data_IF_855390737731
#
_entry.id   IF_855390737731
#
_cell.length_a   1.000
_cell.length_b   1.000
_cell.length_c   1.000
_cell.angle_alpha   90.00
_cell.angle_beta   90.00
_cell.angle_gamma   90.00
#
_symmetry.space_group_name_H-M   'P 1'
#
loop_
_entity.id
_entity.type
_entity.pdbx_description
1 polymer ?
#
# COMPACT_ATOMS: atom_id res chain seq x y z
N UNK A 1 37.99 10.77 6.11
CA UNK A 1 37.57 11.22 6.86
C UNK A 1 35.39 11.33 6.87
N UNK A 2 35.19 9.99 7.02
CA UNK A 2 34.15 9.90 6.75
C UNK A 2 32.79 11.06 7.23
N UNK A 3 32.74 11.24 6.83
CA UNK A 3 31.59 13.05 7.20
C UNK A 3 30.73 12.14 7.85
N UNK A 4 29.89 12.57 9.62
CA UNK A 4 29.19 11.84 9.95
C UNK A 4 27.99 12.36 9.47
N UNK A 5 26.81 11.62 9.67
CA UNK A 5 25.30 11.69 8.78
C UNK A 5 25.05 13.17 9.80
N UNK A 6 24.86 14.05 8.59
CA UNK A 6 23.97 15.20 8.91
C UNK A 6 22.72 15.00 9.03
N UNK A 7 22.03 15.39 10.62
CA UNK A 7 20.71 15.34 10.63
C UNK A 7 19.67 16.16 10.22
N UNK A 8 18.75 15.46 8.53
CA UNK A 8 17.76 16.39 7.54
C UNK A 8 16.26 16.88 9.08
N UNK A 9 16.02 18.05 9.02
CA UNK A 9 15.10 18.25 10.35
C UNK A 9 13.37 18.56 9.25
N UNK A 10 13.11 17.26 8.62
CA UNK A 10 11.53 17.13 7.99
C UNK A 10 11.84 15.73 7.24
N UNK A 11 10.77 15.56 6.28
CA UNK A 11 9.80 14.37 6.15
C UNK A 11 10.43 14.01 4.39
N UNK A 12 11.14 13.14 3.98
CA UNK A 12 11.05 13.24 2.41
C UNK A 12 9.85 12.16 2.04
N UNK A 13 8.74 12.39 1.13
CA UNK A 13 7.78 12.00 0.56
C UNK A 13 8.07 11.73 -0.40
N UNK A 14 7.91 10.39 -1.31
CA UNK A 14 7.84 9.55 -2.29
C UNK A 14 6.53 9.61 -2.58
N UNK A 15 6.45 10.23 -4.16
CA UNK A 15 5.38 10.37 -4.73
C UNK A 15 4.67 9.13 -6.09
N UNK A 16 3.72 8.91 -6.07
CA UNK A 16 3.33 7.94 -6.83
C UNK A 16 3.44 8.94 -8.36
N UNK A 17 3.62 8.05 -9.10
CA UNK A 17 4.58 8.60 -10.81
C UNK A 17 3.12 9.61 -11.23
N UNK A 18 1.90 9.24 -11.42
CA UNK A 18 0.66 9.31 -11.93
C UNK A 18 -0.37 10.50 -10.84
N UNK A 19 0.21 10.69 -9.86
CA UNK A 19 -0.47 11.68 -8.67
C UNK A 19 0.46 12.38 -8.16
N UNK A 20 1.70 12.69 -8.82
CA UNK A 20 2.61 13.66 -7.86
C UNK A 20 2.00 15.02 -7.86
N UNK A 21 1.37 15.76 -8.69
CA UNK A 21 0.64 17.01 -8.30
C UNK A 21 0.02 17.16 -7.46
N UNK A 22 -0.88 16.04 -6.73
CA UNK A 22 -2.09 15.72 -5.88
C UNK A 22 -1.16 15.78 -4.36
N UNK A 23 0.37 14.74 -4.65
CA UNK A 23 0.79 15.21 -3.48
C UNK A 23 1.66 16.15 -3.14
N UNK A 24 1.83 16.96 -4.20
CA UNK A 24 2.26 18.72 -3.90
C UNK A 24 1.59 19.76 -3.28
N UNK A 25 0.20 19.14 -3.52
CA UNK A 25 -1.16 20.37 -3.26
C UNK A 25 -1.10 19.93 -1.33
N UNK A 26 -0.76 18.35 -1.52
CA UNK A 26 -1.16 18.23 0.15
C UNK A 26 -0.17 18.66 1.02
N UNK A 27 1.57 19.13 0.43
CA UNK A 27 2.22 19.24 1.11
C UNK A 27 2.08 20.99 1.05
N UNK A 28 2.07 21.08 0.29
CA UNK A 28 1.52 22.72 0.03
C UNK A 28 2.67 23.40 -0.31
N UNK A 29 3.90 23.55 1.22
CA UNK A 29 5.58 23.83 1.63
C UNK A 29 6.30 23.23 0.93
N UNK A 30 7.28 22.71 0.15
CA UNK A 30 8.28 21.72 -0.33
C UNK A 30 9.31 21.81 -1.14
N UNK A 31 10.20 20.85 -0.73
CA UNK A 31 11.52 21.72 -1.94
C UNK A 31 11.34 19.79 -2.84
N UNK A 32 12.11 20.25 -3.77
CA UNK A 32 11.55 19.08 -4.94
C UNK A 32 13.02 18.69 -5.18
N UNK A 33 13.05 17.33 -4.84
CA UNK A 33 14.52 16.62 -4.51
C UNK A 33 15.16 15.84 -5.91
N UNK A 34 14.27 15.79 -6.78
CA UNK A 34 14.27 15.03 -8.08
C UNK A 34 13.40 13.78 -7.79
N UNK A 35 13.12 13.01 -9.15
CA UNK A 35 12.37 11.78 -9.60
C UNK A 35 11.09 11.85 -8.63
N UNK A 36 10.62 11.36 -8.05
CA UNK A 36 9.64 10.86 -7.44
C UNK A 36 9.28 11.57 -6.00
N UNK A 37 11.06 11.82 -5.56
CA UNK A 37 10.89 12.80 -3.76
C UNK A 37 11.37 13.97 -3.48
N UNK A 38 10.22 14.63 -2.95
CA UNK A 38 9.64 15.80 -2.32
C UNK A 38 10.15 15.73 -0.79
N UNK A 39 10.77 16.42 -0.70
CA UNK A 39 10.97 16.95 0.90
C UNK A 39 10.20 18.00 1.98
N UNK A 40 9.82 18.08 2.54
CA UNK A 40 9.00 19.02 3.50
C UNK A 40 9.82 19.42 5.13
N UNK A 41 10.00 20.10 5.28
CA UNK A 41 10.44 20.75 6.42
C UNK A 41 9.44 20.41 7.66
N UNK A 42 9.50 20.19 8.46
CA UNK A 42 9.07 20.11 10.32
C UNK A 42 8.29 18.61 9.97
N UNK A 43 7.06 18.45 11.18
CA UNK A 43 6.99 17.18 11.13
C UNK A 43 6.35 16.67 9.95
N UNK A 44 5.69 15.33 10.22
CA UNK A 44 5.10 14.41 9.12
C UNK A 44 3.61 15.02 8.89
N UNK A 45 3.33 15.28 7.80
CA UNK A 45 2.09 15.87 6.91
C UNK A 45 1.30 14.69 7.10
N UNK A 46 0.26 14.44 6.92
CA UNK A 46 -0.93 13.59 6.40
C UNK A 46 -0.73 13.61 4.39
N UNK A 47 -0.26 12.57 4.22
CA UNK A 47 -0.06 12.76 2.49
C UNK A 47 -0.78 11.36 2.71
N UNK A 48 -1.86 10.89 1.06
CA UNK A 48 -2.14 9.80 0.85
C UNK A 48 -1.50 9.54 -0.46
N UNK A 49 -1.26 10.22 -1.60
CA UNK A 49 -0.63 10.08 -2.93
C UNK A 49 0.70 9.75 -2.70
N UNK A 50 0.91 8.97 -2.03
CA UNK A 50 2.95 8.31 -1.39
C UNK A 50 2.56 6.90 -1.45
N UNK A 51 4.14 7.04 -2.18
CA UNK A 51 4.38 4.87 -1.99
C UNK A 51 5.24 4.66 -0.94
N UNK A 52 5.33 5.96 -0.60
CA UNK A 52 6.67 5.75 1.11
C UNK A 52 6.88 7.06 1.74
N UNK A 53 7.09 6.87 2.74
CA UNK A 53 7.49 8.13 3.43
C UNK A 53 9.10 7.57 3.93
N UNK A 54 9.77 8.58 4.34
CA UNK A 54 11.53 8.57 4.71
C UNK A 54 11.15 9.62 6.02
N UNK A 55 10.89 8.71 7.20
CA UNK A 55 10.51 9.60 8.74
C UNK A 55 12.06 10.13 8.83
N UNK A 56 13.04 9.89 9.15
CA UNK A 56 14.48 10.38 9.45
C UNK A 56 15.63 10.24 8.63
N UNK A 57 15.34 11.03 7.70
CA UNK A 57 16.37 11.54 6.16
C UNK A 57 17.61 11.94 7.15
N UNK A 58 18.62 11.26 6.38
CA UNK A 58 19.84 12.18 6.85
C UNK A 58 20.75 12.11 5.53
N UNK A 59 21.63 13.36 5.51
CA UNK A 59 22.69 13.22 4.44
C UNK A 59 23.86 12.75 4.63
N UNK A 60 24.60 12.35 3.93
CA UNK A 60 25.89 11.29 4.19
C UNK A 60 26.72 12.06 2.95
N UNK A 61 27.93 12.66 2.65
CA UNK A 61 29.22 12.56 1.61
C UNK A 61 30.13 11.79 1.86
N UNK A 62 31.03 11.17 1.12
CA UNK A 62 31.31 9.90 0.65
C UNK A 62 32.29 10.75 -0.71
N UNK A 63 33.67 10.33 -0.95
CA UNK A 63 34.60 10.02 -1.48
C UNK A 63 34.32 8.67 -2.31
N UNK A 64 34.03 7.41 -2.21
CA UNK A 64 33.74 6.78 -2.97
C UNK A 64 32.78 5.21 -2.73
N UNK A 65 32.41 4.84 -3.68
CA UNK A 65 31.26 3.92 -3.77
C UNK A 65 31.25 2.68 -2.46
N UNK A 66 32.57 2.37 -2.33
CA UNK A 66 32.80 1.35 -0.82
C UNK A 66 32.28 2.32 0.25
N UNK A 67 32.95 3.64 0.54
CA UNK A 67 32.61 4.59 2.01
C UNK A 67 31.18 4.79 1.85
N UNK A 68 30.47 4.84 1.07
CA UNK A 68 28.95 5.10 1.17
C UNK A 68 27.97 3.66 1.04
N UNK A 69 28.77 2.18 0.68
CA UNK A 69 27.98 1.59 1.06
C UNK A 69 28.53 1.20 2.49
N UNK A 70 29.61 1.38 3.03
CA UNK A 70 30.07 1.19 4.72
C UNK A 70 28.98 1.76 5.53
N UNK A 71 28.95 3.15 5.22
CA UNK A 71 28.23 3.61 5.99
C UNK A 71 26.28 3.71 6.03
N UNK A 72 25.95 3.22 5.06
CA UNK A 72 24.70 2.73 4.95
C UNK A 72 24.72 1.34 5.63
N UNK A 73 25.36 0.30 5.24
CA UNK A 73 25.61 -0.43 6.30
C UNK A 73 26.05 -0.25 8.32
N UNK A 74 26.65 0.91 8.12
CA UNK A 74 27.37 0.57 9.59
C UNK A 74 25.50 1.39 10.10
N UNK A 75 24.44 1.72 9.94
CA UNK A 75 23.31 1.93 10.05
C UNK A 75 22.11 1.07 10.25
N UNK A 76 22.31 0.18 9.24
CA UNK A 76 21.38 -0.79 9.32
C UNK A 76 21.45 -1.73 7.68
N UNK A 77 21.01 -3.14 7.98
CA UNK A 77 21.13 -3.83 6.91
C UNK A 77 20.34 -3.73 5.65
N UNK A 78 19.03 -3.31 5.72
CA UNK A 78 18.31 -3.64 4.65
C UNK A 78 17.87 -1.99 3.81
N UNK A 79 18.26 -1.83 2.65
CA UNK A 79 18.67 -0.63 1.86
C UNK A 79 18.04 -0.26 0.41
N UNK A 80 17.11 -0.27 0.33
CA UNK A 80 16.54 0.08 -1.39
C UNK A 80 16.89 1.61 -1.78
N UNK A 81 17.34 1.35 -3.07
CA UNK A 81 18.10 2.39 -3.47
C UNK A 81 16.28 3.07 -4.35
N UNK A 82 16.30 4.80 -4.21
CA UNK A 82 15.35 4.95 -4.90
C UNK A 82 16.10 6.30 -5.97
N UNK A 83 16.68 5.62 -7.30
CA UNK A 83 16.94 6.32 -7.60
C UNK A 83 16.54 7.33 -9.63
N UNK A 84 17.21 8.07 -9.30
CA UNK A 84 16.45 9.30 -10.17
C UNK A 84 17.81 10.22 -10.92
N UNK A 85 18.62 10.01 -10.34
CA UNK A 85 20.12 10.83 -11.02
C UNK A 85 21.41 9.56 -10.31
N UNK A 86 22.52 9.59 -11.22
CA UNK A 86 23.82 9.35 -10.81
C UNK A 86 23.75 7.26 -11.21
N UNK A 87 22.35 7.15 -11.99
CA UNK A 87 22.52 5.22 -11.85
C UNK A 87 23.71 4.73 -11.94
N UNK A 88 24.16 4.61 -12.75
CA UNK A 88 25.60 3.92 -12.55
C UNK A 88 26.36 3.64 -10.99
N UNK A 89 26.59 4.63 -10.96
CA UNK A 89 26.93 4.52 -9.18
C UNK A 89 26.43 4.26 -7.96
N UNK A 90 24.77 4.87 -8.41
CA UNK A 90 23.92 3.93 -7.06
C UNK A 90 23.58 2.50 -7.53
N UNK A 91 23.90 1.71 -8.56
CA UNK A 91 23.88 0.66 -8.90
C UNK A 91 25.40 -0.46 -8.29
N UNK A 92 26.22 0.79 -8.43
CA UNK A 92 27.55 0.02 -7.97
C UNK A 92 27.48 0.12 -6.17
N UNK A 93 26.84 1.11 -5.93
CA UNK A 93 26.77 0.78 -4.11
C UNK A 93 25.53 0.06 -4.25
N UNK A 94 24.73 -0.21 -4.54
CA UNK A 94 23.72 -1.11 -3.92
C UNK A 94 24.39 -2.60 -4.30
N UNK A 95 25.21 -2.97 -5.12
CA UNK A 95 25.67 -4.20 -5.18
C UNK A 95 26.88 -4.46 -4.24
N UNK A 96 27.13 -3.73 -3.56
CA UNK A 96 27.96 -3.21 -2.40
C UNK A 96 27.55 -3.77 -1.00
N UNK A 97 26.10 -3.56 -0.83
CA UNK A 97 24.97 -3.79 0.49
C UNK A 97 24.40 -5.10 -0.04
N UNK A 98 23.81 -5.45 1.65
CA UNK A 98 23.80 -6.78 2.03
C UNK A 98 22.23 -6.78 0.96
N UNK A 99 22.25 -7.87 0.13
CA UNK A 99 21.12 -8.43 -1.02
C UNK A 99 19.41 -8.04 -0.22
N UNK A 100 18.52 -7.36 -1.11
CA UNK A 100 17.34 -7.54 -0.30
C UNK A 100 16.26 -8.16 -1.70
N UNK A 101 15.64 -9.25 -0.84
CA UNK A 101 14.62 -9.41 -1.74
C UNK A 101 13.55 -9.28 -2.41
N UNK A 102 14.27 -8.71 -4.22
CA UNK A 102 12.61 -7.87 -4.59
C UNK A 102 11.93 -8.90 -5.63
N UNK A 103 11.94 -10.63 -5.50
CA UNK A 103 11.29 -11.17 -6.03
C UNK A 103 9.72 -11.25 -5.66
N UNK A 104 9.11 -11.02 -6.38
CA UNK A 104 7.46 -11.97 -6.10
C UNK A 104 7.10 -12.33 -5.36
N UNK A 105 6.29 -12.29 -4.50
CA UNK A 105 5.97 -13.37 -3.19
C UNK A 105 4.62 -14.04 -3.42
N UNK A 106 4.54 -15.42 -3.13
CA UNK A 106 2.93 -15.82 -2.58
C UNK A 106 2.66 -15.23 -1.87
N UNK A 107 0.87 -15.54 -2.11
CA UNK A 107 -0.15 -14.55 -1.19
C UNK A 107 -0.53 -16.21 -0.04
N UNK A 108 -0.57 -15.87 1.27
CA UNK A 108 -0.33 -14.84 2.23
C UNK A 108 1.20 -14.69 2.43
N UNK A 109 1.25 -13.59 2.33
CA UNK A 109 2.79 -12.91 3.01
C UNK A 109 2.77 -12.83 4.19
N UNK A 110 3.65 -13.10 5.27
CA UNK A 110 3.78 -12.48 6.83
C UNK A 110 4.83 -11.35 6.32
N UNK A 111 4.57 -10.28 6.39
CA UNK A 111 6.08 -9.07 6.78
C UNK A 111 6.82 -9.36 7.81
N UNK A 112 8.40 -9.00 7.36
CA UNK A 112 9.18 -9.02 8.43
C UNK A 112 9.20 -7.79 8.78
N UNK A 113 9.52 -7.90 10.28
CA UNK A 113 9.50 -6.64 11.49
C UNK A 113 10.86 -5.55 11.04
N UNK A 114 11.98 -6.02 10.79
CA UNK A 114 13.44 -5.32 9.95
C UNK A 114 12.88 -4.62 9.49
N UNK A 115 13.33 -3.08 9.98
CA UNK A 115 13.02 -1.99 9.03
C UNK A 115 13.69 -2.03 7.27
N UNK A 116 13.22 -1.57 6.56
CA UNK A 116 13.51 -1.45 5.06
C UNK A 116 13.94 0.49 5.41
N UNK A 117 15.15 0.47 5.26
CA UNK A 117 15.20 1.81 4.21
C UNK A 117 15.66 2.23 3.15
N UNK A 118 15.14 3.46 2.85
CA UNK A 118 15.39 3.94 1.59
C UNK A 118 16.30 5.13 1.14
N UNK A 119 17.12 5.47 0.15
CA UNK A 119 18.32 6.09 -0.06
C UNK A 119 18.19 6.29 -1.91
N UNK A 120 18.80 7.57 -2.00
CA UNK A 120 18.85 8.10 -3.02
C UNK A 120 20.47 8.97 -2.92
N UNK A 121 21.25 9.06 -4.43
CA UNK A 121 22.04 10.34 -4.57
C UNK A 121 21.84 11.29 -5.16
N UNK A 122 21.61 12.25 -4.80
CA UNK A 122 21.46 14.27 -5.09
C UNK A 122 22.78 14.01 -6.14
N UNK A 123 24.13 13.80 -5.47
CA UNK A 123 25.37 14.31 -7.22
C UNK A 123 26.11 12.69 -6.63
N UNK A 124 27.63 12.98 -7.07
CA UNK A 124 28.16 11.79 -7.12
C UNK A 124 28.80 12.01 -5.56
N UNK A 125 28.86 12.66 -5.23
CA UNK A 125 29.56 12.53 -3.44
C UNK A 125 28.35 13.06 -2.02
N UNK A 126 27.18 13.04 -2.95
CA UNK A 126 25.97 13.20 -1.65
C UNK A 126 24.90 12.06 -1.76
N UNK A 127 24.78 11.80 -0.52
CA UNK A 127 23.28 11.09 -0.80
C UNK A 127 22.63 11.33 0.37
N UNK A 128 21.53 11.33 0.44
CA UNK A 128 20.25 11.25 1.12
C UNK A 128 19.38 9.74 1.51
N UNK A 129 19.33 9.49 2.76
CA UNK A 129 19.19 8.25 3.56
C UNK A 129 18.03 8.03 4.41
N UNK A 130 17.40 7.69 4.47
CA UNK A 130 16.51 7.27 5.59
C UNK A 130 16.25 6.23 6.11
N UNK A 131 16.30 5.76 7.15
CA UNK A 131 16.75 4.01 7.63
C UNK A 131 15.39 3.82 8.45
N UNK A 132 14.45 5.35 8.56
CA UNK A 132 12.98 4.63 9.04
C UNK A 132 12.05 4.93 7.82
N UNK A 133 11.21 4.18 7.37
CA UNK A 133 10.40 4.59 6.14
C UNK A 133 8.86 3.80 6.68
N UNK A 134 7.64 4.54 5.93
CA UNK A 134 6.30 4.02 6.17
C UNK A 134 6.04 3.08 5.56
N UNK A 135 6.52 2.47 4.35
CA UNK A 135 6.71 1.24 3.92
C UNK A 135 7.24 0.00 4.07
N UNK A 136 6.64 -1.00 4.33
CA UNK A 136 7.94 -2.00 4.89
C UNK A 136 8.62 -3.03 3.21
N UNK A 137 8.10 -2.28 2.30
CA UNK A 137 8.25 -2.86 0.95
C UNK A 137 9.90 -2.20 0.21
N UNK A 138 10.47 -2.84 -0.38
CA UNK A 138 11.64 -1.99 -1.05
C UNK A 138 11.08 -1.01 -1.77
N UNK A 139 11.58 0.61 -1.99
CA UNK A 139 11.22 1.60 -2.55
C UNK A 139 9.18 1.55 -2.60
N UNK A 140 8.98 1.16 -1.40
CA UNK A 140 7.51 1.32 -1.87
C UNK A 140 6.82 0.10 -2.30
N UNK A 141 7.57 -0.49 -3.30
CA UNK A 141 6.94 -1.33 -4.51
C UNK A 141 6.71 -2.36 -3.73
N UNK A 142 5.61 -3.83 -4.59
CA UNK A 142 5.98 -4.71 -3.80
C UNK A 142 4.72 -5.68 -5.00
N UNK A 143 5.41 -6.33 -5.31
CA UNK A 143 4.85 -7.66 -6.59
C UNK A 143 4.42 -9.06 -5.59
N UNK A 144 3.08 -9.40 -5.67
CA UNK A 144 2.27 -11.10 -5.83
C UNK A 144 3.35 -11.61 -7.09
N UNK A 145 3.46 -13.18 -7.11
CA UNK A 145 3.52 -14.28 -7.97
C UNK A 145 1.89 -13.70 -8.55
N UNK A 146 1.64 -13.97 -9.67
CA UNK A 146 0.41 -13.59 -9.97
C UNK A 146 0.15 -15.07 -10.67
N UNK A 147 -1.32 -15.02 -10.34
CA UNK A 147 -1.94 -16.24 -10.77
C UNK A 147 -2.94 -15.73 -12.03
N UNK A 148 -2.97 -16.35 -13.14
CA UNK A 148 -3.63 -16.04 -14.36
C UNK A 148 -4.65 -16.61 -15.13
N UNK A 149 -4.83 -17.60 -14.30
CA UNK A 149 -5.72 -18.34 -14.45
C UNK A 149 -7.20 -18.98 -13.44
N UNK A 150 -6.42 -18.93 -12.19
CA UNK A 150 -8.34 -19.38 -11.40
C UNK A 150 -8.98 -18.04 -10.95
N UNK A 151 -8.10 -16.92 -10.92
CA UNK A 151 -8.96 -15.65 -10.55
C UNK A 151 -9.67 -15.44 -11.27
N UNK A 152 -11.01 -15.04 -11.39
CA UNK A 152 -11.73 -13.96 -12.06
C UNK A 152 -11.54 -12.46 -12.75
N UNK A 153 -10.68 -11.78 -11.59
CA UNK A 153 -9.94 -10.77 -12.29
C UNK A 153 -8.78 -10.35 -11.77
N UNK A 154 -8.06 -9.44 -12.10
CA UNK A 154 -6.80 -8.94 -11.42
C UNK A 154 -7.30 -8.09 -10.32
N UNK A 155 -8.62 -7.70 -9.76
CA UNK A 155 -8.81 -6.95 -9.02
C UNK A 155 -8.36 -8.10 -7.70
N UNK A 156 -8.42 -9.12 -7.44
CA UNK A 156 -7.54 -9.83 -6.32
C UNK A 156 -6.39 -9.49 -5.90
N UNK A 157 -5.14 -8.90 -6.61
CA UNK A 157 -4.12 -8.62 -6.60
C UNK A 157 -4.03 -7.19 -5.21
N UNK A 158 -5.18 -6.28 -5.29
CA UNK A 158 -5.23 -5.46 -4.35
C UNK A 158 -5.71 -5.63 -3.20
N UNK A 159 -6.45 -6.89 -2.99
CA UNK A 159 -6.77 -7.19 -1.74
C UNK A 159 -5.81 -7.91 -0.72
N UNK A 160 -5.19 -8.96 -1.85
CA UNK A 160 -3.78 -9.39 -1.62
C UNK A 160 -2.99 -8.50 -0.69
N UNK A 161 -2.26 -7.44 -1.34
CA UNK A 161 -1.69 -6.33 -1.18
C UNK A 161 -2.14 -5.65 0.46
N UNK A 162 -3.15 -5.21 0.01
CA UNK A 162 -4.11 -4.24 1.17
C UNK A 162 -3.99 -5.37 2.88
N UNK A 163 -4.39 -6.84 2.71
CA UNK A 163 -4.21 -7.49 3.68
C UNK A 163 -2.45 -8.04 4.14
N UNK A 164 -1.61 -7.85 3.23
CA UNK A 164 -0.43 -7.96 3.41
C UNK A 164 0.09 -6.23 4.61
N UNK A 165 -0.30 -5.39 3.83
CA UNK A 165 -0.27 -4.21 4.53
C UNK A 165 -0.71 -3.66 5.90
N UNK A 166 -1.74 -4.35 5.59
CA UNK A 166 -2.43 -4.68 7.37
C UNK A 166 -2.16 -5.30 8.17
N UNK A 167 -0.88 -6.56 8.08
CA UNK A 167 -0.31 -7.57 8.50
C UNK A 167 -1.50 -8.68 9.47
N UNK A 168 -2.86 -8.66 8.69
CA UNK A 168 -3.82 -9.17 8.90
C UNK A 168 -4.50 -9.91 7.68
N UNK A 169 -5.64 -10.82 7.87
CA UNK A 169 -6.11 -11.16 6.98
C UNK A 169 -7.10 -12.13 7.52
N UNK A 170 -8.38 -12.38 7.04
CA UNK A 170 -9.57 -13.63 7.71
C UNK A 170 -8.41 -14.78 7.99
N UNK A 171 -9.44 -15.64 8.88
CA UNK A 171 -8.83 -17.05 9.13
C UNK A 171 -9.79 -17.83 8.57
N UNK A 172 -9.59 -18.78 8.48
CA UNK A 172 -10.93 -20.27 8.10
C UNK A 172 -12.02 -19.66 9.08
N UNK A 173 -12.84 -20.20 8.47
CA UNK A 173 -14.35 -20.11 8.92
C UNK A 173 -14.95 -18.72 9.34
N UNK A 174 -13.97 -17.62 9.72
CA UNK A 174 -14.59 -16.20 9.29
C UNK A 174 -15.31 -15.98 8.91
N UNK A 175 -16.07 -14.60 8.99
CA UNK A 175 -18.07 -14.23 8.04
C UNK A 175 -17.20 -13.38 7.38
N UNK A 176 -16.76 -13.27 6.47
CA UNK A 176 -16.77 -12.06 4.98
C UNK A 176 -17.95 -11.72 4.43
N UNK A 177 -17.92 -10.58 4.59
CA UNK A 177 -19.01 -9.80 3.69
C UNK A 177 -18.02 -9.44 2.33
N UNK A 178 -18.36 -10.08 1.01
CA UNK A 178 -18.02 -8.77 -0.28
C UNK A 178 -18.94 -8.24 -1.26
N UNK A 179 -18.96 -6.77 -0.91
CA UNK A 179 -19.61 -5.94 -1.45
C UNK A 179 -19.61 -5.51 -2.63
N UNK A 180 -20.16 -5.63 -3.72
CA UNK A 180 -20.13 -5.23 -4.98
C UNK A 180 -19.45 -6.45 -5.46
N UNK A 181 -19.25 -7.60 -5.04
CA UNK A 181 -18.26 -8.80 -5.43
C UNK A 181 -17.58 -8.94 -6.86
N UNK A 182 -19.09 -9.03 -7.95
CA UNK A 182 -18.49 -9.25 -9.65
C UNK A 182 -17.98 -9.30 -9.95
N UNK A 183 -16.86 -9.84 -10.70
CA UNK A 183 -16.78 -10.99 -11.01
C UNK A 183 -16.00 -11.80 -9.79
N UNK A 184 -16.07 -11.66 -8.52
CA UNK A 184 -15.40 -12.60 -7.84
C UNK A 184 -14.04 -12.35 -7.44
N UNK A 185 -13.48 -11.32 -7.70
CA UNK A 185 -11.97 -11.37 -7.65
C UNK A 185 -11.44 -11.43 -6.32
N UNK A 186 -12.09 -10.71 -5.28
CA UNK A 186 -11.98 -10.68 -4.01
C UNK A 186 -12.50 -11.93 -3.13
N UNK A 187 -14.07 -12.23 -3.63
CA UNK A 187 -14.12 -13.27 -2.94
C UNK A 187 -13.76 -14.88 -3.17
N UNK A 188 -12.98 -14.89 -4.42
CA UNK A 188 -11.72 -15.71 -4.97
C UNK A 188 -10.51 -16.14 -3.58
N UNK A 189 -9.96 -14.68 -3.19
CA UNK A 189 -8.78 -14.68 -2.59
C UNK A 189 -9.52 -15.36 -0.95
N UNK A 190 -10.79 -14.71 -0.61
CA UNK A 190 -11.31 -15.26 0.88
C UNK A 190 -11.71 -16.24 0.98
N UNK A 191 -12.28 -17.52 -0.43
CA UNK A 191 -12.06 -18.61 -0.56
C UNK A 191 -11.04 -18.99 0.09
N UNK A 192 -10.24 -19.33 -0.73
CA UNK A 192 -8.39 -19.58 -0.25
C UNK A 192 -8.06 -19.57 0.86
N UNK A 193 -8.26 -18.75 1.99
CA UNK A 193 -8.13 -17.97 3.02
C UNK A 193 -9.20 -19.21 3.85
N UNK A 194 -10.27 -19.94 3.78
CA UNK A 194 -11.03 -20.99 4.13
C UNK A 194 -11.97 -19.73 4.66
N UNK A 195 -12.52 -18.75 4.28
CA UNK A 195 -13.76 -17.80 4.89
C UNK A 195 -14.60 -18.37 4.55
N UNK A 196 -15.77 -17.98 5.54
CA UNK A 196 -17.17 -18.11 4.76
C UNK A 196 -17.82 -16.58 4.06
N UNK A 197 -17.91 -16.60 2.75
CA UNK A 197 -18.39 -14.77 2.13
C UNK A 197 -19.35 -15.36 1.55
N UNK A 198 -20.33 -14.32 2.46
CA UNK A 198 -21.48 -13.67 1.71
C UNK A 198 -21.42 -12.82 0.24
N UNK A 199 -21.38 -12.83 -0.68
CA UNK A 199 -21.19 -12.16 -1.78
C UNK A 199 -22.25 -11.22 -2.50
N UNK A 200 -22.13 -9.55 -2.35
CA UNK A 200 -23.87 -9.35 -2.99
C UNK A 200 -22.99 -8.62 -4.30
N UNK A 201 -23.81 -8.59 -5.38
CA UNK A 201 -23.62 -8.01 -6.59
C UNK A 201 -24.84 -7.69 -7.11
N UNK A 202 -25.46 -7.76 -8.16
CA UNK A 202 -26.38 -7.21 -8.91
C UNK A 202 -26.50 -7.96 -10.31
N UNK A 203 -25.18 -8.56 -10.18
CA UNK A 203 -24.55 -9.63 -11.24
C UNK A 203 -24.02 -10.58 -10.88
N UNK A 204 -24.27 -12.35 -11.32
CA UNK A 204 -23.47 -13.32 -10.73
C UNK A 204 -22.10 -13.79 -10.55
N UNK A 205 -21.46 -14.15 -10.76
CA UNK A 205 -19.82 -14.32 -9.99
C UNK A 205 -19.98 -14.96 -11.15
N UNK A 206 -18.44 -15.29 -11.07
CA UNK A 206 -17.65 -16.44 -12.22
C UNK A 206 -18.50 -18.04 -11.20
N UNK A 207 -18.72 -19.01 -12.33
CA UNK A 207 -19.59 -20.16 -12.12
C UNK A 207 -18.84 -21.16 -10.94
N UNK A 208 -17.51 -20.98 -10.97
CA UNK A 208 -17.04 -22.01 -9.72
C UNK A 208 -17.21 -21.41 -8.70
N UNK A 209 -17.23 -19.87 -8.30
CA UNK A 209 -18.00 -19.19 -7.07
C UNK A 209 -19.00 -19.33 -6.70
N UNK A 210 -19.76 -19.37 -7.88
CA UNK A 210 -21.37 -19.72 -7.63
C UNK A 210 -21.64 -21.47 -7.12
N UNK A 211 -20.51 -22.11 -7.04
CA UNK A 211 -20.75 -23.53 -6.57
C UNK A 211 -19.88 -23.84 -5.25
N UNK A 212 -18.86 -22.78 -5.37
CA UNK A 212 -18.53 -23.14 -4.02
C UNK A 212 -18.84 -22.91 -2.88
N UNK A 213 -18.99 -23.89 -1.71
CA UNK A 213 -19.69 -24.11 -0.84
C UNK A 213 -19.02 -23.18 0.23
N UNK A 214 -17.61 -22.50 0.20
CA UNK A 214 -17.66 -21.64 0.97
C UNK A 214 -18.59 -19.98 0.22
N UNK A 215 -19.31 -20.14 -0.32
CA UNK A 215 -20.28 -18.60 -0.73
C UNK A 215 -21.46 -18.83 -0.80
N UNK A 216 -21.91 -17.73 0.01
CA UNK A 216 -23.51 -17.24 -0.40
C UNK A 216 -23.46 -16.03 -1.15
N UNK A 217 -24.34 -16.11 -2.33
CA UNK A 217 -24.39 -15.18 -3.39
C UNK A 217 -25.59 -14.66 -2.97
N UNK A 218 -25.88 -13.34 -2.68
CA UNK A 218 -27.15 -12.74 -3.21
C UNK A 218 -27.10 -11.22 -4.06
N UNK A 219 -28.00 -11.52 -4.85
CA UNK A 219 -28.34 -11.12 -6.02
C UNK A 219 -29.48 -9.61 -5.77
N UNK A 220 -28.25 -8.62 -5.07
CA UNK A 220 -29.11 -7.07 -4.77
C UNK A 220 -27.73 -6.11 -4.59
N UNK A 221 -28.05 -4.77 -5.06
CA UNK A 221 -26.98 -3.69 -4.86
C UNK A 221 -27.07 -3.67 -3.31
N UNK A 222 -25.23 -3.97 -3.33
CA UNK A 222 -25.40 -4.29 -1.85
C UNK A 222 -25.00 -2.89 -0.77
N UNK A 223 -24.92 -1.46 -1.47
CA UNK A 223 -25.55 0.00 -1.00
C UNK A 223 -27.03 -0.02 0.24
N UNK A 224 -27.84 -0.57 -0.60
CA UNK A 224 -28.99 -0.85 -0.47
C UNK A 224 -29.59 -1.57 0.75
N UNK A 225 -28.54 -2.52 1.11
CA UNK A 225 -28.93 -3.87 1.99
C UNK A 225 -28.43 -2.73 3.71
N UNK A 226 -29.28 -3.29 4.64
CA UNK A 226 -28.98 -2.38 5.89
C UNK A 226 -28.09 -3.45 6.68
N UNK A 227 -26.96 -2.94 7.75
CA UNK A 227 -26.28 -4.19 8.45
C UNK A 227 -26.84 -5.24 9.18
N UNK A 228 -28.01 -4.92 9.39
CA UNK A 228 -29.31 -5.50 10.17
C UNK A 228 -29.44 -7.41 9.50
N UNK A 229 -29.56 -6.81 7.93
CA UNK A 229 -30.09 -7.81 6.98
C UNK A 229 -29.41 -8.96 6.77
N UNK A 230 -27.89 -8.45 6.82
CA UNK A 230 -26.45 -9.51 6.69
C UNK A 230 -25.89 -9.71 8.15
N UNK A 231 -26.53 -9.38 8.84
CA UNK A 231 -25.99 -9.48 10.72
C UNK A 231 -24.47 -9.22 10.56
N UNK A 232 -23.93 -10.11 11.75
CA UNK A 232 -22.61 -9.83 12.73
C UNK A 232 -21.56 -10.52 11.62
N UNK A 233 -20.32 -9.57 10.80
CA UNK A 233 -19.25 -10.21 9.93
C UNK A 233 -17.59 -10.31 10.72
N UNK A 234 -17.00 -10.70 10.54
CA UNK A 234 -15.66 -10.10 11.09
C UNK A 234 -14.92 -9.11 10.26
N UNK A 235 -15.28 -9.35 8.92
CA UNK A 235 -14.44 -8.30 8.11
C UNK A 235 -15.78 -7.98 6.68
N UNK A 236 -15.52 -6.77 6.52
CA UNK A 236 -16.47 -6.54 5.08
C UNK A 236 -15.63 -5.57 4.35
N UNK A 237 -15.75 -5.90 3.38
CA UNK A 237 -15.05 -5.67 1.88
C UNK A 237 -15.83 -5.33 0.70
N UNK A 238 -15.35 -4.06 0.19
CA UNK A 238 -16.14 -3.42 -1.00
C UNK A 238 -14.91 -3.44 -2.15
N UNK A 239 -14.76 -3.66 -3.28
CA UNK A 239 -14.29 -2.98 -4.71
C UNK A 239 -15.48 -2.33 -5.80
N UNK A 240 -15.83 -1.85 -5.33
CA UNK A 240 -17.49 -1.62 -5.89
C UNK A 240 -16.94 -0.15 -6.21
N UNK A 241 -17.45 0.41 -7.74
CA UNK A 241 -17.26 1.89 -8.58
C UNK A 241 -18.31 2.50 -8.14
N UNK A 242 -18.14 3.48 -7.19
CA UNK A 242 -19.23 4.25 -6.76
C UNK A 242 -18.51 5.33 -6.68
N UNK A 243 -19.35 6.59 -6.35
CA UNK A 243 -18.44 8.03 -6.27
C UNK A 243 -18.39 7.69 -4.32
N UNK A 244 -17.11 8.00 -3.86
CA UNK A 244 -16.56 8.32 -2.63
C UNK A 244 -17.07 9.02 -1.53
N UNK A 245 -18.06 9.79 -1.65
CA UNK A 245 -19.23 10.08 -0.66
C UNK A 245 -20.13 9.16 -0.21
N UNK A 246 -20.38 8.19 -1.69
CA UNK A 246 -21.49 7.32 -0.92
C UNK A 246 -20.85 5.87 -0.66
N UNK A 247 -19.54 5.63 -0.74
CA UNK A 247 -19.01 4.52 0.16
C UNK A 247 -18.83 5.19 1.36
N UNK A 248 -18.77 6.53 1.56
CA UNK A 248 -18.28 7.05 2.62
C UNK A 248 -19.47 6.87 3.48
N UNK A 249 -20.72 7.53 3.09
CA UNK A 249 -22.29 6.96 4.18
C UNK A 249 -22.34 5.50 4.43
N UNK A 250 -22.32 4.91 3.34
CA UNK A 250 -22.60 3.39 3.49
C UNK A 250 -21.44 2.77 4.66
N UNK A 251 -20.08 3.07 4.70
CA UNK A 251 -19.31 2.45 5.24
C UNK A 251 -19.43 3.38 6.91
N UNK A 252 -20.07 4.23 6.95
CA UNK A 252 -20.61 4.95 8.84
C UNK A 252 -21.86 4.46 9.10
N UNK A 253 -22.67 3.64 8.04
CA UNK A 253 -23.33 3.06 8.70
C UNK A 253 -23.92 1.36 9.13
N UNK A 254 -21.90 0.77 8.73
CA UNK A 254 -21.97 -0.47 8.92
C UNK A 254 -20.92 0.07 10.47
N UNK A 255 -20.48 1.18 9.82
CA UNK A 255 -20.04 1.50 11.61
C UNK A 255 -20.73 1.93 13.04
N UNK A 256 -21.68 2.86 12.29
CA UNK A 256 -22.47 2.93 13.63
C UNK A 256 -23.07 1.49 14.09
N UNK A 257 -23.65 0.88 13.37
CA UNK A 257 -24.35 -0.55 13.97
C UNK A 257 -23.23 -1.39 14.58
N UNK A 258 -21.83 -1.24 14.31
CA UNK A 258 -21.21 -2.24 15.04
C UNK A 258 -20.79 -3.97 14.36
N UNK A 259 -21.50 -4.44 13.79
CA UNK A 259 -21.91 -5.12 13.16
C UNK A 259 -20.76 -5.92 12.15
N UNK A 260 -19.30 -5.19 11.89
CA UNK A 260 -18.45 -5.58 11.32
C UNK A 260 -16.82 -5.30 11.99
N UNK A 261 -16.44 -6.16 12.31
CA UNK A 261 -14.94 -5.93 13.07
C UNK A 261 -13.68 -5.30 12.38
N UNK A 262 -13.79 -5.46 10.92
CA UNK A 262 -12.41 -4.77 9.63
C UNK A 262 -13.06 -4.36 8.54
N UNK A 263 -12.71 -3.34 8.05
CA UNK A 263 -12.69 -3.08 6.97
C UNK A 263 -11.56 -3.26 5.48
N UNK A 264 -11.68 -3.39 4.49
CA UNK A 264 -11.26 -3.05 3.51
C UNK A 264 -12.33 -2.73 2.34
N UNK A 265 -12.01 -1.38 1.80
CA UNK A 265 -12.55 -0.95 0.95
C UNK A 265 -11.51 -0.09 -0.04
N UNK A 266 -12.19 -0.17 -1.56
CA UNK A 266 -11.44 0.36 -2.61
C UNK A 266 -12.03 2.29 -2.39
N UNK A 267 -11.46 3.26 -2.47
CA UNK A 267 -11.70 4.56 -2.89
C UNK A 267 -11.86 4.58 -3.97
N UNK A 268 -12.80 4.93 -4.87
CA UNK A 268 -12.43 4.77 -6.50
C UNK A 268 -12.91 6.39 -6.96
N UNK A 269 -11.72 6.83 -7.31
CA UNK A 269 -11.91 8.56 -8.06
C UNK A 269 -12.62 8.50 -8.98
N UNK A 270 -13.70 9.20 -9.40
CA UNK A 270 -14.57 9.37 -10.51
C UNK A 270 -14.20 11.01 -11.16
N UNK A 271 -13.62 12.00 -10.48
CA UNK A 271 -13.78 13.41 -11.31
C UNK A 271 -12.59 13.92 -9.87
N UNK A 272 -11.98 15.16 -10.43
CA UNK A 272 -11.30 15.85 -9.85
C UNK A 272 -11.23 16.18 -8.27
N UNK A 273 -12.33 16.34 -7.78
CA UNK A 273 -13.24 16.92 -7.14
C UNK A 273 -13.07 15.58 -5.70
N UNK A 274 -12.76 14.69 -6.28
CA UNK A 274 -13.22 13.18 -5.91
C UNK A 274 -11.20 13.17 -5.11
N UNK A 275 -10.50 13.99 -5.47
CA UNK A 275 -8.76 13.64 -4.65
C UNK A 275 -8.81 14.18 -3.21
N UNK A 276 -9.71 14.96 -2.75
CA UNK A 276 -9.80 15.53 -1.55
C UNK A 276 -10.86 14.30 -0.65
N UNK A 277 -11.50 13.55 -0.77
CA UNK A 277 -11.99 12.96 -0.28
C UNK A 277 -11.23 11.78 1.34
N UNK A 278 -9.80 11.30 0.54
CA UNK A 278 -9.28 10.29 0.79
C UNK A 278 -9.36 11.20 2.75
N UNK A 279 -9.13 12.17 3.12
CA UNK A 279 -9.56 12.95 3.89
C UNK A 279 -10.40 13.03 4.83
N UNK A 280 -11.63 12.77 4.62
CA UNK A 280 -12.99 12.10 5.45
C UNK A 280 -12.81 10.93 5.45
N UNK A 281 -11.91 9.68 5.01
CA UNK A 281 -12.07 8.50 5.33
C UNK A 281 -10.95 8.57 6.37
N UNK A 282 -9.97 9.40 6.91
CA UNK A 282 -9.27 9.54 7.91
C UNK A 282 -9.33 10.19 9.48
#
# INVERSE_FOLDING_TARGET
>A
MTGQPGIIQGIIYQGVDEFQDHLVRELGQYEYLGGPLYFAEGPLRQAFWTENIWLNPITITFESISEAANALRGIQRNWAPVLFTQYRRGMLIQEKLPPINQKPRPFPWVLPDSPMGSWTLLDAHTMIASPACTSPFPGGKFEFIENKIDPPSRAYLKLQEALVRARRWPQAGERCLDAGACPGGWTWVLTQLGAQVTAIDRSPLDERLMQNPLVTFIKHDAFTLKPEEIGPVDWLFSDVICYPPRLYEWIEKWLASGLAKNYICTIKMQGEGDFETPKAFA
#
